data_IF_939593261425
#
_entry.id   IF_939593261425
#
_cell.length_a   1.000
_cell.length_b   1.000
_cell.length_c   1.000
_cell.angle_alpha   90.00
_cell.angle_beta   90.00
_cell.angle_gamma   90.00
#
_symmetry.space_group_name_H-M   'P 1'
#
loop_
_entity.id
_entity.type
_entity.pdbx_description
1 polymer ?
#
# COMPACT_ATOMS: atom_id res chain seq x y z
N UNK A 1 -71.68 20.88 -19.69
CA UNK A 1 -70.59 20.27 -19.31
C UNK A 1 -69.27 20.78 -19.75
N UNK A 2 -68.39 20.76 -19.27
CA UNK A 2 -67.26 21.62 -19.00
C UNK A 2 -66.25 20.62 -19.14
N UNK A 3 -65.16 20.37 -19.95
CA UNK A 3 -64.17 19.48 -20.10
C UNK A 3 -62.91 20.20 -19.18
N UNK A 4 -62.14 19.52 -18.38
CA UNK A 4 -61.30 20.29 -17.64
C UNK A 4 -59.94 19.20 -18.66
N UNK A 5 -58.76 19.88 -18.88
CA UNK A 5 -58.03 19.16 -20.17
C UNK A 5 -56.89 19.12 -18.71
N UNK A 6 -56.43 18.14 -18.28
CA UNK A 6 -55.30 17.94 -17.22
C UNK A 6 -54.06 17.89 -18.17
N UNK A 7 -53.12 18.94 -17.77
CA UNK A 7 -51.93 19.24 -18.04
C UNK A 7 -50.50 18.36 -17.07
N UNK A 8 -49.95 17.55 -17.99
CA UNK A 8 -48.71 16.48 -16.97
C UNK A 8 -47.93 17.46 -17.73
N UNK A 9 -47.04 18.15 -16.29
CA UNK A 9 -45.85 19.09 -16.13
C UNK A 9 -44.88 17.61 -16.01
N UNK A 10 -44.02 16.74 -17.21
CA UNK A 10 -43.31 16.28 -16.77
C UNK A 10 -41.90 16.84 -16.31
N UNK A 11 -41.65 16.72 -14.56
CA UNK A 11 -40.44 17.17 -14.63
C UNK A 11 -39.41 16.33 -14.73
N UNK A 12 -38.73 16.83 -15.72
CA UNK A 12 -37.01 16.28 -16.45
C UNK A 12 -36.20 16.45 -15.16
N UNK A 13 -35.91 15.79 -14.01
CA UNK A 13 -34.65 16.13 -13.29
C UNK A 13 -33.85 15.72 -13.96
N UNK A 14 -32.71 16.42 -13.80
CA UNK A 14 -30.88 16.30 -14.68
C UNK A 14 -30.13 15.39 -13.79
N UNK A 15 -30.24 14.31 -14.74
CA UNK A 15 -29.17 13.09 -14.52
C UNK A 15 -27.82 14.08 -14.19
N UNK A 16 -27.60 14.62 -12.57
CA UNK A 16 -26.06 14.79 -12.54
C UNK A 16 -25.43 13.41 -12.48
N UNK A 17 -24.77 13.75 -13.30
CA UNK A 17 -23.87 12.21 -13.14
C UNK A 17 -22.50 12.91 -12.52
N UNK A 18 -22.59 11.90 -11.42
CA UNK A 18 -21.13 12.25 -10.75
C UNK A 18 -20.23 11.78 -11.64
N UNK A 19 -19.06 13.25 -12.33
CA UNK A 19 -18.18 12.19 -12.84
C UNK A 19 -17.04 12.75 -11.72
N UNK A 20 -16.56 11.61 -11.59
CA UNK A 20 -15.34 11.38 -10.62
C UNK A 20 -14.92 12.46 -11.25
N UNK A 21 -13.77 13.04 -10.13
CA UNK A 21 -13.03 14.73 -10.42
C UNK A 21 -11.67 13.98 -11.05
N UNK A 22 -12.12 13.40 -12.28
CA UNK A 22 -10.74 13.53 -13.12
C UNK A 22 -10.01 15.01 -13.09
N UNK A 23 -8.39 15.34 -12.21
CA UNK A 23 -8.28 16.07 -12.09
C UNK A 23 -7.87 16.69 -13.52
N UNK A 24 -8.08 18.40 -13.28
CA UNK A 24 -7.98 18.67 -14.24
C UNK A 24 -6.72 18.26 -15.49
N UNK A 25 -7.77 17.91 -16.54
CA UNK A 25 -6.09 17.35 -17.60
C UNK A 25 -5.12 18.28 -18.11
N UNK A 26 -3.97 17.70 -17.06
CA UNK A 26 -2.56 18.40 -17.30
C UNK A 26 -1.94 18.58 -18.92
N UNK A 27 -2.02 19.47 -18.95
CA UNK A 27 -1.78 20.02 -20.97
C UNK A 27 -0.41 20.30 -20.60
N UNK A 28 0.59 19.42 -21.32
CA UNK A 28 2.05 19.27 -21.60
C UNK A 28 2.09 20.65 -22.31
N UNK A 29 3.12 21.30 -21.80
CA UNK A 29 4.15 22.66 -22.57
C UNK A 29 4.48 21.74 -23.91
N UNK A 30 4.15 22.88 -25.24
CA UNK A 30 4.86 23.03 -26.30
C UNK A 30 6.27 22.42 -26.27
N UNK A 31 6.71 21.72 -27.38
CA UNK A 31 8.15 21.60 -27.13
C UNK A 31 8.31 20.06 -27.61
N UNK A 32 9.71 19.56 -28.47
CA UNK A 32 10.07 18.68 -28.72
C UNK A 32 10.39 17.67 -27.42
N UNK A 33 9.90 16.32 -27.81
CA UNK A 33 9.42 15.32 -26.81
C UNK A 33 8.22 15.33 -26.20
N UNK A 34 7.12 16.62 -26.63
CA UNK A 34 5.84 16.32 -26.04
C UNK A 34 4.83 15.32 -26.47
N UNK A 35 4.93 14.85 -28.12
CA UNK A 35 4.34 13.70 -28.36
C UNK A 35 4.83 12.33 -28.24
N UNK A 36 6.00 12.33 -27.83
CA UNK A 36 6.76 10.99 -27.16
C UNK A 36 6.06 10.82 -25.71
N UNK A 37 5.96 11.87 -24.80
CA UNK A 37 5.60 11.68 -23.46
C UNK A 37 4.13 11.25 -23.74
N UNK A 38 3.39 12.08 -24.36
CA UNK A 38 1.90 11.20 -24.52
C UNK A 38 1.80 9.98 -24.93
N UNK A 39 2.32 9.34 -25.89
CA UNK A 39 2.17 8.54 -26.55
C UNK A 39 2.58 7.11 -25.92
N UNK A 40 3.93 7.37 -25.00
CA UNK A 40 4.34 6.58 -24.13
C UNK A 40 3.71 6.78 -22.72
N UNK A 41 3.55 7.63 -21.81
CA UNK A 41 3.10 7.60 -20.66
C UNK A 41 2.28 7.57 -20.32
N UNK A 42 0.97 8.17 -21.06
CA UNK A 42 -0.21 8.15 -20.86
C UNK A 42 -1.14 6.82 -21.04
N UNK A 43 -0.35 5.83 -21.48
CA UNK A 43 -0.74 4.45 -21.99
C UNK A 43 -1.42 3.85 -20.39
N UNK A 44 -0.30 4.13 -19.13
CA UNK A 44 -1.00 3.10 -18.15
C UNK A 44 -1.40 4.37 -16.60
N UNK A 45 -1.14 5.69 -17.42
CA UNK A 45 -1.31 6.52 -15.99
C UNK A 45 -1.73 7.50 -16.30
N UNK A 46 -2.38 8.50 -15.54
CA UNK A 46 -2.55 10.36 -15.70
C UNK A 46 -1.35 10.89 -16.11
N UNK A 47 -1.32 11.70 -17.18
CA UNK A 47 -0.29 12.77 -17.26
C UNK A 47 0.38 13.55 -16.23
N UNK A 48 -0.90 13.58 -14.92
CA UNK A 48 -0.18 14.40 -13.82
C UNK A 48 0.43 13.43 -12.87
N UNK A 49 0.42 12.13 -12.91
CA UNK A 49 1.54 11.93 -12.18
C UNK A 49 2.95 12.23 -12.58
N UNK A 50 3.09 12.58 -13.90
CA UNK A 50 4.31 12.55 -14.54
C UNK A 50 4.87 13.96 -14.66
N UNK A 51 3.98 15.24 -14.69
CA UNK A 51 4.19 16.34 -14.28
C UNK A 51 4.42 16.62 -12.70
N UNK A 52 3.48 15.85 -11.94
CA UNK A 52 4.17 16.08 -10.49
C UNK A 52 4.98 15.47 -9.90
N UNK A 53 5.58 14.24 -10.53
CA UNK A 53 6.86 14.02 -9.97
C UNK A 53 8.06 14.43 -9.92
N UNK A 54 8.66 15.73 -10.69
CA UNK A 54 9.45 16.14 -10.22
C UNK A 54 11.12 15.20 -10.43
N UNK A 55 11.40 14.79 -11.16
CA UNK A 55 12.57 14.16 -11.05
C UNK A 55 13.96 15.17 -11.82
N UNK A 56 14.71 15.27 -11.54
CA UNK A 56 15.88 15.30 -12.77
C UNK A 56 15.79 14.39 -14.00
N UNK A 57 16.70 15.05 -15.19
CA UNK A 57 16.72 13.66 -16.35
C UNK A 57 17.73 12.84 -15.81
N UNK A 58 18.82 12.40 -14.92
CA UNK A 58 18.74 11.05 -14.93
C UNK A 58 18.02 10.40 -14.03
N UNK A 59 16.96 10.71 -13.69
CA UNK A 59 16.52 10.31 -12.02
C UNK A 59 15.02 9.54 -13.46
N UNK A 60 14.88 10.59 -14.20
CA UNK A 60 13.67 10.02 -15.53
C UNK A 60 14.37 8.59 -15.94
N UNK A 61 15.73 8.63 -16.38
CA UNK A 61 16.36 8.01 -17.24
C UNK A 61 16.31 6.82 -16.50
N UNK A 62 16.99 6.52 -15.25
CA UNK A 62 16.96 5.75 -13.99
C UNK A 62 15.56 4.82 -13.97
N UNK A 63 14.70 5.58 -13.95
CA UNK A 63 12.74 4.86 -13.75
C UNK A 63 12.70 4.71 -15.17
N UNK A 64 13.04 4.77 -15.93
CA UNK A 64 12.58 4.27 -17.45
C UNK A 64 12.88 2.64 -17.49
N UNK A 65 13.85 2.86 -16.93
CA UNK A 65 14.91 1.09 -16.85
C UNK A 65 13.86 0.18 -16.33
N UNK A 66 12.98 0.80 -15.22
CA UNK A 66 12.03 -0.22 -14.42
C UNK A 66 10.80 -0.16 -14.87
N UNK A 67 10.56 0.65 -15.68
CA UNK A 67 9.09 1.28 -15.71
C UNK A 67 8.36 1.16 -17.13
N UNK A 68 9.40 1.20 -18.68
CA UNK A 68 8.87 0.73 -19.87
C UNK A 68 10.00 0.74 -20.75
N UNK A 69 10.06 0.02 -21.46
CA UNK A 69 10.59 -0.37 -22.98
C UNK A 69 10.84 0.72 -23.18
N UNK A 70 11.66 1.41 -23.36
CA UNK A 70 11.93 2.77 -24.67
C UNK A 70 13.19 2.27 -25.66
N UNK A 71 13.35 2.97 -26.93
CA UNK A 71 14.56 3.15 -27.38
C UNK A 71 15.27 4.39 -26.33
N UNK A 72 16.86 4.15 -27.07
CA UNK A 72 17.55 4.68 -26.06
C UNK A 72 17.49 6.56 -26.27
N UNK A 73 17.49 6.96 -27.85
CA UNK A 73 17.11 8.05 -28.36
C UNK A 73 15.66 8.77 -27.77
N UNK A 74 14.75 7.74 -27.88
CA UNK A 74 13.17 8.28 -27.19
C UNK A 74 13.84 8.61 -25.75
N UNK A 75 14.19 7.58 -25.11
CA UNK A 75 14.19 7.98 -23.81
C UNK A 75 14.82 9.12 -22.72
N UNK A 76 16.00 9.38 -23.47
CA UNK A 76 17.21 10.66 -23.66
C UNK A 76 16.23 11.90 -23.91
N UNK A 77 15.10 12.01 -25.11
CA UNK A 77 13.92 12.81 -25.41
C UNK A 77 13.68 13.62 -24.45
N UNK A 78 12.59 12.18 -23.69
CA UNK A 78 11.36 12.58 -22.88
C UNK A 78 12.30 12.89 -21.55
N UNK A 79 13.31 11.91 -21.31
CA UNK A 79 14.01 12.53 -19.72
C UNK A 79 13.88 13.81 -19.94
N UNK A 80 14.85 14.92 -20.78
CA UNK A 80 15.18 16.05 -21.26
C UNK A 80 14.18 17.17 -21.38
N UNK A 81 12.76 16.74 -22.30
CA UNK A 81 11.65 17.37 -21.79
C UNK A 81 10.64 17.43 -20.31
N UNK A 82 11.28 16.38 -19.72
CA UNK A 82 10.18 16.18 -18.72
C UNK A 82 11.20 16.92 -17.78
N UNK A 83 12.41 16.61 -17.47
CA UNK A 83 13.34 17.52 -16.59
C UNK A 83 12.99 19.45 -16.69
N UNK A 84 12.93 19.53 -18.43
CA UNK A 84 12.73 20.87 -18.43
C UNK A 84 11.69 21.63 -17.86
N UNK A 85 10.34 20.73 -18.64
CA UNK A 85 9.16 21.57 -18.18
C UNK A 85 8.69 21.63 -16.94
N UNK A 86 9.24 19.93 -16.24
CA UNK A 86 9.11 19.76 -14.91
C UNK A 86 10.07 19.45 -13.89
N UNK A 87 10.75 20.89 -13.24
CA UNK A 87 12.12 20.74 -12.93
C UNK A 87 12.23 20.16 -11.68
N UNK A 88 13.09 19.04 -11.44
CA UNK A 88 13.62 18.96 -10.14
C UNK A 88 12.90 19.28 -8.56
N UNK A 89 12.10 18.71 -8.20
CA UNK A 89 11.63 19.10 -6.70
C UNK A 89 12.14 18.84 -5.75
N UNK A 90 13.24 19.69 -4.93
CA UNK A 90 13.76 19.21 -3.91
C UNK A 90 12.98 18.10 -2.52
N UNK A 91 13.65 17.07 -2.68
CA UNK A 91 13.40 15.98 -1.47
C UNK A 91 14.16 15.85 -0.55
N UNK A 92 13.61 16.00 0.64
CA UNK A 92 14.53 15.96 2.03
C UNK A 92 15.14 14.86 1.94
N UNK A 93 16.17 14.70 2.38
CA UNK A 93 17.16 14.19 2.29
C UNK A 93 17.37 13.04 3.70
N UNK A 94 17.85 11.36 3.35
CA UNK A 94 17.61 10.65 4.09
C UNK A 94 18.54 11.12 5.16
N UNK A 95 18.27 10.49 7.01
CA UNK A 95 18.95 10.42 7.65
C UNK A 95 19.48 8.71 8.17
N UNK A 96 20.94 8.89 8.41
CA UNK A 96 20.80 7.88 8.20
C UNK A 96 21.83 7.55 9.98
N UNK A 97 21.30 6.93 10.57
CA UNK A 97 21.11 7.01 11.61
C UNK A 97 22.10 5.04 11.83
N UNK A 98 24.16 5.26 12.41
CA UNK A 98 24.33 4.01 12.54
C UNK A 98 24.18 3.00 13.75
N UNK A 99 24.53 1.75 14.04
CA UNK A 99 23.82 0.83 15.33
C UNK A 99 24.17 -0.20 15.25
N UNK A 100 24.48 -1.09 16.37
CA UNK A 100 24.79 -2.50 16.34
C UNK A 100 24.25 -3.49 15.11
N UNK A 101 23.07 -3.11 14.78
CA UNK A 101 22.45 -4.35 14.08
C UNK A 101 22.90 -3.82 12.28
N UNK A 102 23.61 -4.90 11.71
CA UNK A 102 23.84 -5.20 10.29
C UNK A 102 22.43 -5.82 9.93
N UNK A 103 22.03 -4.86 8.22
CA UNK A 103 21.64 -5.59 7.56
C UNK A 103 21.86 -5.51 5.76
N UNK A 104 21.51 -6.68 5.55
CA UNK A 104 22.01 -6.46 3.97
C UNK A 104 20.63 -6.76 3.31
N UNK A 105 20.47 -5.91 2.24
CA UNK A 105 19.36 -5.81 1.25
C UNK A 105 19.19 -6.16 -0.05
N UNK A 106 18.71 -6.75 -0.64
CA UNK A 106 18.77 -7.70 -1.87
C UNK A 106 17.60 -7.34 -2.54
N UNK A 107 17.57 -6.89 -3.77
CA UNK A 107 16.62 -6.04 -4.49
C UNK A 107 16.12 -7.27 -5.55
N UNK A 108 15.39 -7.04 -6.05
CA UNK A 108 15.19 -8.17 -7.66
C UNK A 108 13.97 -7.04 -8.34
N UNK A 109 14.39 -6.59 -9.20
CA UNK A 109 13.35 -6.23 -10.45
C UNK A 109 12.34 -7.25 -11.06
N UNK A 110 10.82 -6.80 -10.67
CA UNK A 110 9.99 -7.84 -11.29
C UNK A 110 10.02 -7.83 -12.75
N UNK A 111 9.24 -8.75 -13.32
CA UNK A 111 9.45 -9.32 -14.95
C UNK A 111 8.72 -7.95 -15.53
N UNK A 112 7.55 -7.70 -15.15
CA UNK A 112 6.66 -7.09 -15.67
C UNK A 112 6.77 -5.69 -15.50
N UNK A 113 7.43 -4.84 -16.39
CA UNK A 113 7.83 -3.15 -16.04
C UNK A 113 6.58 -2.85 -16.20
N UNK A 114 6.97 -1.76 -15.29
CA UNK A 114 5.72 -0.55 -14.63
C UNK A 114 4.67 -1.38 -13.95
N UNK A 115 4.72 -2.53 -13.24
CA UNK A 115 3.67 -3.33 -12.66
C UNK A 115 3.35 -2.40 -11.21
N UNK A 116 4.77 -2.08 -11.06
CA UNK A 116 4.27 -1.21 -9.46
C UNK A 116 4.26 -1.99 -8.39
N UNK A 117 4.86 -2.91 -8.23
CA UNK A 117 5.06 -3.97 -6.71
C UNK A 117 4.03 -3.11 -5.56
N UNK A 118 2.73 -3.10 -5.00
CA UNK A 118 2.10 -2.65 -3.79
C UNK A 118 2.49 -3.21 -2.63
N UNK A 119 2.15 -4.32 -2.42
CA UNK A 119 1.69 -5.50 -1.00
C UNK A 119 2.62 -6.63 -1.08
N UNK A 120 4.00 -6.85 -0.04
CA UNK A 120 4.73 -8.01 -0.29
C UNK A 120 4.05 -8.91 0.68
N UNK A 121 4.34 -10.42 0.31
CA UNK A 121 3.99 -11.41 1.02
C UNK A 121 4.60 -12.59 1.38
N UNK A 122 5.09 -12.69 2.86
CA UNK A 122 6.58 -13.64 3.26
C UNK A 122 5.23 -14.96 3.28
N UNK A 123 5.35 -15.75 2.64
CA UNK A 123 4.38 -17.34 2.34
C UNK A 123 5.67 -18.45 3.48
N UNK A 124 4.93 -19.08 3.86
CA UNK A 124 5.19 -20.82 4.43
C UNK A 124 6.48 -21.29 3.82
N UNK A 125 6.74 -21.36 2.47
CA UNK A 125 7.47 -22.54 1.81
C UNK A 125 8.76 -21.08 1.54
N UNK A 126 8.60 -19.96 2.18
CA UNK A 126 9.86 -19.26 2.04
C UNK A 126 9.87 -18.56 0.53
N UNK A 127 8.76 -18.42 -0.22
CA UNK A 127 8.67 -17.76 -1.45
C UNK A 127 8.25 -16.13 -0.83
N UNK A 128 8.57 -15.10 -1.87
CA UNK A 128 8.12 -13.96 -1.58
C UNK A 128 6.90 -13.96 -2.64
N UNK A 129 6.17 -13.34 -2.54
CA UNK A 129 4.83 -12.70 -3.32
C UNK A 129 5.01 -11.07 -3.65
N UNK A 130 4.46 -10.92 -4.65
CA UNK A 130 3.75 -9.22 -4.80
C UNK A 130 2.70 -8.94 -5.30
N UNK A 131 1.81 -8.25 -5.38
CA UNK A 131 0.86 -7.80 -6.22
C UNK A 131 1.32 -6.78 -7.23
N UNK A 132 1.35 -7.09 -8.40
CA UNK A 132 1.60 -5.86 -9.46
C UNK A 132 0.28 -5.69 -10.20
N UNK A 133 0.11 -3.98 -8.93
CA UNK A 133 -1.22 -3.31 -9.35
C UNK A 133 -1.45 -2.99 -10.64
N UNK A 134 -0.39 -2.60 -11.15
CA UNK A 134 -0.54 -1.59 -12.63
C UNK A 134 -0.26 -3.01 -13.46
N UNK A 135 0.12 -3.85 -13.25
CA UNK A 135 0.81 -4.91 -14.47
C UNK A 135 -0.95 -5.70 -14.41
N UNK A 136 -1.89 -5.89 -13.14
CA UNK A 136 -2.72 -7.33 -13.30
C UNK A 136 -2.68 -8.26 -12.43
N UNK A 137 -1.50 -8.58 -11.90
CA UNK A 137 -0.67 -10.00 -11.57
C UNK A 137 -0.54 -10.03 -10.61
N UNK A 138 -0.27 -10.63 -10.22
CA UNK A 138 0.03 -11.88 -8.78
C UNK A 138 1.84 -12.37 -9.02
N UNK A 139 2.64 -11.82 -8.75
CA UNK A 139 3.94 -12.51 -8.56
C UNK A 139 4.74 -13.09 -7.29
N UNK A 140 5.44 -14.33 -7.78
CA UNK A 140 6.25 -15.02 -6.89
C UNK A 140 7.56 -15.02 -7.21
N UNK A 141 8.42 -14.70 -6.21
CA UNK A 141 9.49 -15.22 -6.18
C UNK A 141 10.33 -16.38 -5.39
N UNK A 142 11.10 -17.07 -5.85
CA UNK A 142 11.93 -18.09 -5.34
C UNK A 142 13.00 -17.20 -4.39
N UNK A 143 13.35 -16.79 -3.61
CA UNK A 143 15.04 -15.40 -3.06
C UNK A 143 16.15 -16.68 -3.80
N UNK A 144 15.86 -17.62 -3.12
CA UNK A 144 17.21 -18.69 -3.18
C UNK A 144 18.12 -18.78 -5.06
N UNK A 145 16.70 -18.76 -5.34
CA UNK A 145 17.42 -18.74 -7.25
C UNK A 145 17.25 -17.72 -7.66
N UNK A 146 16.14 -16.89 -7.27
CA UNK A 146 15.82 -15.35 -8.02
C UNK A 146 14.79 -15.69 -9.06
N UNK A 147 14.19 -17.20 -9.24
CA UNK A 147 12.95 -17.36 -10.44
C UNK A 147 11.88 -16.93 -10.19
N UNK A 148 11.31 -16.31 -10.92
CA UNK A 148 10.31 -15.31 -10.78
C UNK A 148 8.76 -16.02 -11.78
N UNK A 149 7.92 -15.99 -11.43
CA UNK A 149 6.74 -16.13 -12.08
C UNK A 149 5.31 -14.77 -11.72
N UNK A 150 4.84 -14.67 -12.48
CA UNK A 150 3.81 -13.97 -12.73
C UNK A 150 1.96 -14.62 -13.19
N UNK A 151 1.27 -14.49 -12.25
CA UNK A 151 -0.31 -14.67 -12.24
C UNK A 151 -0.94 -13.56 -13.10
N UNK A 152 -1.34 -14.01 -13.73
CA UNK A 152 -2.50 -12.82 -14.27
C UNK A 152 -3.49 -12.69 -13.54
N UNK A 153 -4.36 -11.69 -12.84
CA UNK A 153 -5.58 -11.24 -11.82
C UNK A 153 -6.36 -11.79 -13.00
N UNK A 154 -7.76 -12.56 -12.65
CA UNK A 154 -8.81 -13.22 -13.69
C UNK A 154 -9.43 -12.07 -14.26
N UNK A 155 -10.21 -10.90 -13.53
CA UNK A 155 -10.50 -9.14 -13.76
C UNK A 155 -9.41 -9.09 -14.15
N UNK A 156 -10.22 -8.22 -16.03
CA UNK A 156 -8.73 -7.67 -15.76
C UNK A 156 -9.19 -6.05 -14.80
N UNK A 157 -7.60 -5.47 -15.01
CA UNK A 157 -7.34 -4.08 -14.17
C UNK A 157 -8.12 -3.98 -12.93
N UNK A 158 -8.14 -5.02 -12.36
CA UNK A 158 -8.89 -5.40 -10.97
C UNK A 158 -7.90 -4.85 -10.14
N UNK A 159 -6.52 -4.44 -10.10
CA UNK A 159 -5.72 -3.68 -9.53
C UNK A 159 -5.13 -4.19 -8.34
N UNK A 160 -4.66 -5.41 -7.94
CA UNK A 160 -4.50 -6.38 -7.85
C UNK A 160 -3.26 -5.90 -6.08
N UNK A 161 -3.80 -5.07 -4.58
CA UNK A 161 -3.14 -4.59 -3.85
C UNK A 161 -2.82 -4.97 -2.46
N UNK A 162 -3.52 -5.51 -1.73
CA UNK A 162 -3.44 -6.08 -0.57
C UNK A 162 -3.25 -7.79 -0.79
N UNK A 163 -2.31 -7.96 -0.02
CA UNK A 163 -1.98 -10.07 -0.02
C UNK A 163 -1.94 -10.53 1.06
N UNK A 164 -2.18 -11.47 1.38
CA UNK A 164 -2.46 -12.35 2.67
C UNK A 164 -2.08 -14.05 2.08
N UNK A 165 -1.93 -15.00 3.15
CA UNK A 165 -1.80 -16.20 2.86
C UNK A 165 -2.55 -17.38 3.59
N UNK A 166 -3.53 -17.85 3.21
CA UNK A 166 -4.74 -18.82 4.34
C UNK A 166 -3.80 -19.83 4.61
N UNK A 167 -4.23 -20.82 5.57
CA UNK A 167 -3.56 -22.01 6.53
C UNK A 167 -3.30 -23.13 5.34
N UNK A 168 -3.84 -22.98 3.89
CA UNK A 168 -4.00 -24.29 2.86
C UNK A 168 -2.87 -23.70 1.94
N UNK A 169 -2.39 -22.53 2.06
CA UNK A 169 -1.64 -21.85 1.60
C UNK A 169 -1.53 -21.40 0.22
N UNK A 170 -3.54 -20.49 -0.04
CA UNK A 170 -3.52 -19.64 -0.95
C UNK A 170 -3.40 -18.75 -0.45
N UNK A 171 -3.09 -17.74 -1.47
CA UNK A 171 -2.86 -16.12 -1.87
C UNK A 171 -3.97 -15.83 -2.26
N UNK A 172 -4.25 -14.91 -0.88
CA UNK A 172 -5.46 -14.11 -1.30
C UNK A 172 -4.87 -12.57 -1.63
N UNK A 173 -5.78 -11.49 -2.28
CA UNK A 173 -5.90 -10.68 -2.77
C UNK A 173 -6.90 -9.56 -2.89
N UNK A 174 -6.40 -8.44 -2.41
CA UNK A 174 -7.90 -7.26 -2.48
C UNK A 174 -7.11 -6.93 -3.77
N UNK A 175 -8.81 -6.90 -5.26
CA UNK A 175 -8.75 -6.35 -6.35
C UNK A 175 -9.34 -5.06 -6.16
N UNK A 176 -8.43 -4.31 -5.80
CA UNK A 176 -8.94 -2.43 -5.35
C UNK A 176 -9.49 -1.81 -6.37
N UNK A 177 -9.30 -2.00 -7.55
CA UNK A 177 -10.15 -1.17 -8.82
C UNK A 177 -11.31 -1.89 -9.09
N UNK A 178 -11.58 -3.48 -8.76
CA UNK A 178 -12.73 -3.79 -9.21
C UNK A 178 -13.44 -4.27 -8.58
N UNK A 179 -13.43 -3.73 -7.24
CA UNK A 179 -13.93 -3.89 -5.79
C UNK A 179 -14.06 -5.17 -5.37
N UNK A 180 -13.41 -6.23 -5.47
CA UNK A 180 -13.54 -7.60 -5.36
C UNK A 180 -12.23 -8.34 -4.06
N UNK A 181 -12.61 -9.19 -3.74
CA UNK A 181 -11.65 -10.14 -3.23
C UNK A 181 -10.88 -11.46 -4.28
N UNK A 182 -9.68 -11.71 -4.08
CA UNK A 182 -9.40 -12.91 -4.84
C UNK A 182 -8.42 -13.97 -4.37
N UNK A 183 -8.60 -15.37 -4.73
CA UNK A 183 -8.18 -16.38 -4.00
C UNK A 183 -7.58 -16.88 -5.09
N UNK A 184 -5.64 -17.49 -5.03
CA UNK A 184 -5.10 -18.05 -6.34
C UNK A 184 -4.39 -19.13 -5.80
N UNK A 185 -5.02 -20.05 -6.13
CA UNK A 185 -4.59 -21.51 -5.77
C UNK A 185 -2.83 -21.47 -6.57
N UNK A 186 -1.60 -21.12 -5.94
CA UNK A 186 -0.64 -21.49 -6.77
C UNK A 186 0.10 -23.04 -7.30
N UNK A 187 -0.54 -23.58 -6.79
CA UNK A 187 -0.31 -24.68 -7.44
C UNK A 187 -0.77 -25.04 -9.31
N UNK A 188 -2.17 -24.94 -9.12
CA UNK A 188 -3.11 -25.24 -10.10
C UNK A 188 -2.81 -23.65 -10.82
N UNK A 189 -2.91 -22.19 -10.69
CA UNK A 189 -3.13 -21.26 -10.89
C UNK A 189 -4.50 -20.57 -10.75
N UNK A 190 -5.47 -21.63 -10.34
CA UNK A 190 -6.73 -21.18 -10.38
C UNK A 190 -7.28 -19.87 -9.54
N UNK A 191 -8.07 -18.94 -10.15
CA UNK A 191 -8.01 -17.61 -8.98
C UNK A 191 -9.63 -17.20 -9.23
N UNK A 192 -10.29 -17.78 -8.09
CA UNK A 192 -11.79 -17.51 -7.71
C UNK A 192 -11.68 -15.96 -7.25
N UNK A 193 -13.03 -15.58 -7.59
CA UNK A 193 -12.98 -14.17 -6.91
C UNK A 193 -14.52 -13.90 -6.40
N UNK A 194 -14.70 -13.03 -5.40
CA UNK A 194 -15.19 -12.59 -4.72
C UNK A 194 -15.68 -11.19 -4.94
N UNK A 195 -16.97 -11.03 -5.29
CA UNK A 195 -17.67 -9.61 -5.58
C UNK A 195 -17.68 -8.98 -4.34
N UNK A 196 -17.67 -7.74 -4.15
CA UNK A 196 -18.63 -6.87 -2.92
C UNK A 196 -19.94 -6.59 -3.46
N UNK A 197 -20.42 -7.21 -2.22
CA UNK A 197 -22.18 -7.37 -2.19
C UNK A 197 -22.56 -6.13 -2.41
N UNK A 198 -21.90 -4.99 -2.47
CA UNK A 198 -22.49 -3.44 -2.38
C UNK A 198 -21.28 -2.45 -3.37
N UNK A 199 -22.09 -2.07 -4.67
CA UNK A 199 -21.16 -1.50 -5.24
C UNK A 199 -20.63 0.35 -4.48
N UNK A 200 -21.33 0.49 -3.19
CA UNK A 200 -20.46 1.58 -2.54
C UNK A 200 -19.00 0.85 -1.74
N UNK A 201 -18.99 -0.56 -1.57
CA UNK A 201 -17.52 -0.97 -1.28
C UNK A 201 -16.83 -0.99 -2.14
N UNK A 202 -16.01 0.33 -2.72
CA UNK A 202 -15.03 0.25 -3.26
C UNK A 202 -13.66 0.25 -2.94
N UNK A 203 -12.55 -0.39 -3.30
CA UNK A 203 -11.16 0.41 -2.87
C UNK A 203 -10.98 -1.03 -1.26
N UNK A 204 -11.68 -1.94 -1.72
CA UNK A 204 -10.99 -2.62 -0.86
C UNK A 204 -9.77 -3.42 -0.81
N UNK A 205 -8.74 -3.26 0.36
CA UNK A 205 -7.41 -2.54 0.50
C UNK A 205 -6.47 -3.42 1.45
N UNK A 206 -6.57 -3.50 2.52
CA UNK A 206 -5.80 -4.62 3.50
C UNK A 206 -6.38 -5.91 4.07
N UNK A 207 -6.24 -7.30 3.69
CA UNK A 207 -6.45 -8.13 4.18
C UNK A 207 -5.50 -8.69 5.08
N UNK A 208 -6.39 -9.82 6.50
CA UNK A 208 -6.09 -10.01 7.05
C UNK A 208 -6.70 -11.23 7.48
N UNK A 209 -6.07 -12.27 8.24
CA UNK A 209 -6.57 -13.74 8.73
C UNK A 209 -6.74 -13.75 10.09
N UNK A 210 -7.94 -14.11 10.38
CA UNK A 210 -8.00 -14.23 12.03
C UNK A 210 -7.98 -15.63 12.44
N UNK A 211 -7.22 -15.92 13.41
CA UNK A 211 -7.29 -17.30 13.90
C UNK A 211 -8.34 -18.26 13.84
N UNK A 212 -9.57 -17.92 13.25
CA UNK A 212 -10.71 -18.55 13.20
C UNK A 212 -10.80 -18.88 11.68
N UNK A 213 -9.79 -18.41 10.47
CA UNK A 213 -9.79 -18.39 9.47
C UNK A 213 -11.07 -17.29 8.39
N UNK A 214 -11.45 -16.47 9.59
CA UNK A 214 -12.35 -15.30 8.53
C UNK A 214 -11.32 -14.41 7.70
N UNK A 215 -11.48 -14.07 6.54
CA UNK A 215 -10.73 -13.02 6.25
C UNK A 215 -11.39 -11.69 6.49
N UNK A 216 -10.48 -10.78 7.25
CA UNK A 216 -10.79 -9.29 7.56
C UNK A 216 -10.05 -8.45 6.80
N UNK A 217 -10.73 -7.33 6.02
CA UNK A 217 -10.37 -6.75 5.02
C UNK A 217 -11.04 -4.94 5.14
N UNK A 218 -10.16 -4.17 4.92
CA UNK A 218 -10.61 -2.56 4.93
C UNK A 218 -11.39 -2.52 3.22
N UNK A 219 -12.05 -1.01 3.26
CA UNK A 219 -13.09 -0.97 2.68
C UNK A 219 -12.33 0.45 2.41
N UNK A 220 -11.69 1.23 1.84
CA UNK A 220 -10.72 2.44 2.08
C UNK A 220 -12.24 3.56 1.12
N UNK A 221 -12.17 3.09 -0.53
CA UNK A 221 -12.88 4.19 -1.05
C UNK A 221 -14.62 4.10 -0.82
N UNK A 222 -14.99 3.01 0.23
CA UNK A 222 -16.29 2.84 0.69
C UNK A 222 -16.56 2.98 2.27
N UNK A 223 -15.20 3.78 2.54
CA UNK A 223 -15.46 3.69 4.36
C UNK A 223 -16.42 2.41 4.89
N UNK A 224 -15.60 1.68 4.65
CA UNK A 224 -16.21 0.21 5.31
C UNK A 224 -15.32 -0.51 5.99
N UNK A 225 -15.64 -2.11 6.55
CA UNK A 225 -14.46 -2.43 6.99
C UNK A 225 -15.36 -3.97 6.74
N UNK A 226 -15.10 -5.09 6.01
CA UNK A 226 -15.09 -6.60 5.63
C UNK A 226 -15.10 -7.40 6.54
N UNK A 227 -15.44 -8.36 6.36
CA UNK A 227 -15.06 -9.85 6.63
C UNK A 227 -16.09 -10.60 5.97
N UNK A 228 -15.02 -11.87 5.10
CA UNK A 228 -14.94 -12.69 4.26
C UNK A 228 -14.95 -13.77 4.55
N UNK A 229 -16.51 -15.06 4.76
CA UNK A 229 -16.04 -16.36 5.18
C UNK A 229 -15.38 -17.27 3.86
N UNK A 230 -14.56 -17.64 3.82
CA UNK A 230 -14.01 -18.87 2.83
C UNK A 230 -14.50 -20.15 2.47
N UNK A 231 -15.42 -20.31 3.76
CA UNK A 231 -16.12 -21.68 3.28
C UNK A 231 -17.39 -21.85 2.52
N UNK A 232 -17.77 -20.86 2.47
CA UNK A 232 -18.88 -20.51 1.62
C UNK A 232 -19.06 -19.26 0.90
N UNK A 233 -18.04 -18.33 1.17
CA UNK A 233 -18.19 -17.05 0.10
C UNK A 233 -18.82 -15.50 0.67
N UNK A 234 -19.43 -15.85 1.82
CA UNK A 234 -19.96 -15.08 2.26
C UNK A 234 -19.68 -13.63 2.87
N UNK A 235 -19.63 -12.19 2.44
CA UNK A 235 -19.09 -11.10 2.21
C UNK A 235 -20.55 -10.37 3.52
N UNK A 236 -19.72 -9.67 4.73
CA UNK A 236 -20.72 -9.12 5.39
C UNK A 236 -19.98 -7.98 5.25
N UNK A 237 -20.52 -6.54 5.60
CA UNK A 237 -19.88 -5.09 5.83
C UNK A 237 -20.13 -4.46 6.77
N UNK A 238 -19.34 -3.50 7.13
CA UNK A 238 -19.48 -1.98 8.81
C UNK A 238 -19.15 -1.04 7.95
N UNK A 239 -19.88 -0.41 8.24
CA UNK A 239 -19.24 1.44 8.02
C UNK A 239 -19.12 1.96 8.90
N UNK A 240 -17.72 2.38 8.94
CA UNK A 240 -17.05 3.14 9.78
C UNK A 240 -17.70 4.22 10.15
N UNK A 241 -18.23 4.97 11.41
CA UNK A 241 -19.00 5.79 11.96
C UNK A 241 -18.29 7.34 11.77
N UNK A 242 -17.03 7.19 11.14
CA UNK A 242 -16.58 8.80 10.90
C UNK A 242 -17.09 8.96 9.65
N UNK A 243 -17.67 9.68 9.00
CA UNK A 243 -17.25 9.89 7.61
C UNK A 243 -16.34 9.87 6.49
N UNK A 244 -15.79 9.48 5.78
CA UNK A 244 -14.29 9.83 4.71
C UNK A 244 -13.41 9.60 6.00
N UNK A 245 -13.32 8.97 6.73
CA UNK A 245 -12.65 8.18 7.87
C UNK A 245 -11.15 7.23 7.03
N UNK A 246 -11.70 6.56 5.60
CA UNK A 246 -11.02 5.65 4.97
C UNK A 246 -9.88 4.88 5.46
N UNK A 247 -10.45 3.44 5.72
CA UNK A 247 -10.23 2.51 6.89
C UNK A 247 -8.81 1.84 5.59
N UNK A 248 -7.53 1.54 6.69
CA UNK A 248 -6.47 1.50 5.80
C UNK A 248 -6.01 0.30 6.26
N UNK A 249 -4.63 0.21 6.51
CA UNK A 249 -4.15 -0.61 7.97
C UNK A 249 -4.64 -1.33 8.42
N UNK A 250 -4.30 -2.99 8.59
CA UNK A 250 -5.18 -4.04 9.80
C UNK A 250 -4.68 -4.68 10.17
N UNK A 251 -4.91 -5.20 11.62
CA UNK A 251 -4.46 -6.32 12.33
C UNK A 251 -4.93 -7.14 13.23
N UNK A 252 -4.60 -8.04 13.65
CA UNK A 252 -5.54 -8.86 14.06
C UNK A 252 -5.14 -8.80 16.04
N UNK A 253 -5.93 -8.17 17.17
CA UNK A 253 -4.99 -8.82 17.88
C UNK A 253 -5.17 -10.61 18.72
N UNK A 254 -4.20 -10.46 20.41
CA UNK A 254 -5.13 -11.99 20.43
C UNK A 254 -5.49 -12.76 20.91
N UNK A 255 -6.93 -11.96 20.67
CA UNK A 255 -7.90 -12.61 20.64
C UNK A 255 -9.26 -12.38 19.89
N UNK A 256 -8.74 -12.49 18.35
CA UNK A 256 -9.04 -12.44 17.12
C UNK A 256 -10.16 -11.14 16.51
N UNK A 257 -10.03 -10.20 17.52
CA UNK A 257 -10.30 -8.80 17.16
C UNK A 257 -9.58 -7.92 16.24
N UNK A 258 -10.30 -7.32 15.12
CA UNK A 258 -9.50 -6.73 13.98
C UNK A 258 -9.78 -5.44 14.36
N UNK A 259 -8.11 -4.48 14.69
CA UNK A 259 -7.80 -3.73 14.53
C UNK A 259 -7.30 -2.71 13.28
N UNK A 260 -7.64 -1.56 13.12
CA UNK A 260 -7.21 -0.76 11.65
C UNK A 260 -7.53 0.46 12.21
N UNK A 261 -6.59 1.34 11.13
CA UNK A 261 -6.23 2.92 11.57
C UNK A 261 -7.26 3.68 9.78
N UNK A 262 -7.52 4.65 10.28
CA UNK A 262 -8.65 5.62 10.08
C UNK A 262 -8.03 6.62 9.14
N UNK A 263 -7.16 6.43 7.86
CA UNK A 263 -6.02 7.35 7.21
C UNK A 263 -7.01 8.72 6.64
N UNK A 264 -7.80 8.88 6.77
CA UNK A 264 -8.55 10.14 6.45
C UNK A 264 -8.31 11.23 7.84
N UNK A 265 -8.53 10.57 9.16
CA UNK A 265 -8.39 11.36 10.60
C UNK A 265 -7.84 10.57 11.41
N UNK A 266 -7.61 11.33 12.49
CA UNK A 266 -6.63 10.72 13.55
C UNK A 266 -7.07 10.02 14.33
N UNK A 267 -7.49 8.69 13.92
CA UNK A 267 -8.30 7.72 14.41
C UNK A 267 -7.95 6.39 14.38
N UNK A 268 -7.82 5.41 15.45
CA UNK A 268 -7.76 4.48 15.16
C UNK A 268 -8.84 3.69 15.26
N UNK A 269 -9.11 2.45 14.78
CA UNK A 269 -10.54 2.13 15.44
C UNK A 269 -10.58 -0.15 15.52
N UNK A 270 -11.70 -0.97 15.87
CA UNK A 270 -11.81 -1.84 16.85
C UNK A 270 -13.30 -2.39 15.83
N UNK A 271 -13.61 -3.18 15.40
CA UNK A 271 -14.27 -4.00 14.76
C UNK A 271 -14.54 -5.11 15.87
N UNK A 272 -15.94 -5.71 16.03
CA UNK A 272 -16.63 -6.32 17.38
C UNK A 272 -16.71 -7.96 16.14
N UNK A 273 -15.83 -9.22 16.30
CA UNK A 273 -16.00 -10.06 15.20
C UNK A 273 -17.15 -10.19 15.18
N UNK A 274 -18.03 -10.61 15.98
CA UNK A 274 -19.48 -10.97 16.52
C UNK A 274 -20.31 -10.11 15.55
N UNK A 275 -20.44 -9.02 16.64
CA UNK A 275 -21.35 -7.98 16.16
C UNK A 275 -21.28 -7.02 14.84
N UNK A 276 -20.15 -7.17 14.75
CA UNK A 276 -19.73 -6.58 13.18
C UNK A 276 -19.69 -4.63 14.31
N UNK A 277 -19.56 -4.29 15.29
CA UNK A 277 -19.56 -3.42 15.66
C UNK A 277 -18.93 -2.25 15.37
N UNK A 278 -18.31 -1.35 15.01
CA UNK A 278 -16.68 -0.57 14.80
C UNK A 278 -16.62 0.77 16.45
N UNK A 279 -15.81 0.39 17.05
CA UNK A 279 -15.31 1.68 18.01
C UNK A 279 -14.50 2.23 17.67
N UNK A 280 -14.51 3.46 17.90
CA UNK A 280 -13.47 4.21 17.11
C UNK A 280 -12.29 5.42 18.48
N UNK A 281 -11.38 5.13 18.07
CA UNK A 281 -10.55 5.61 19.64
C UNK A 281 -10.14 6.82 18.41
N UNK A 282 -9.95 8.20 19.43
CA UNK A 282 -9.16 9.31 18.60
C UNK A 282 -7.87 9.01 19.52
N UNK A 283 -6.99 9.89 18.32
CA UNK A 283 -5.25 10.14 18.79
C UNK A 283 -5.47 11.31 19.18
N UNK A 284 -4.33 11.64 19.99
CA UNK A 284 -4.27 12.91 20.68
C UNK A 284 -4.09 14.39 19.63
N UNK A 285 -3.35 13.91 18.33
CA UNK A 285 -2.73 14.99 17.62
C UNK A 285 -4.32 15.10 16.37
N UNK A 286 -4.82 16.19 16.24
CA UNK A 286 -5.34 16.25 15.27
C UNK A 286 -4.93 15.93 13.81
N UNK A 287 -3.60 16.34 13.56
CA UNK A 287 -3.08 16.09 11.87
C UNK A 287 -2.62 14.62 12.07
N UNK A 288 -2.64 13.90 13.18
CA UNK A 288 -2.36 12.45 12.90
C UNK A 288 -2.81 11.68 11.81
N UNK A 289 -2.52 11.66 11.03
CA UNK A 289 -3.08 10.25 9.99
C UNK A 289 -2.00 9.09 9.91
N UNK A 290 -2.98 8.27 10.45
CA UNK A 290 -1.91 6.70 10.47
C UNK A 290 -2.61 5.74 9.53
N UNK A 291 -1.76 5.76 8.74
CA UNK A 291 -1.43 4.88 7.20
C UNK A 291 -1.52 3.46 7.52
N UNK A 292 -0.12 2.98 8.01
CA UNK A 292 -0.48 1.41 8.50
C UNK A 292 -0.34 0.98 9.94
N UNK A 293 -0.19 -0.06 10.02
CA UNK A 293 -0.26 -0.35 11.84
C UNK A 293 0.55 -2.16 11.77
N UNK A 294 1.05 -2.03 12.73
CA UNK A 294 1.65 -3.43 13.16
C UNK A 294 1.07 -3.43 14.99
N UNK A 295 1.38 -4.59 15.12
CA UNK A 295 1.06 -4.99 16.51
C UNK A 295 1.99 -6.19 17.07
N UNK A 296 2.44 -5.65 18.32
CA UNK A 296 2.86 -6.82 19.24
C UNK A 296 2.48 -8.02 19.91
N UNK A 297 2.84 -8.69 20.35
CA UNK A 297 2.66 -9.82 20.96
C UNK A 297 1.82 -9.45 22.55
N UNK A 298 2.11 -8.40 22.60
CA UNK A 298 1.15 -7.57 24.13
C UNK A 298 0.15 -6.63 23.83
N UNK A 299 -0.44 -7.01 22.31
CA UNK A 299 -1.97 -6.25 21.91
C UNK A 299 -1.86 -5.19 21.46
N UNK A 300 -0.03 -4.46 21.73
CA UNK A 300 0.27 -2.70 21.35
C UNK A 300 0.00 -2.50 20.08
N UNK A 301 -0.48 -1.70 19.56
CA UNK A 301 -0.77 -1.20 18.05
C UNK A 301 0.48 0.00 18.04
N UNK A 302 0.90 0.04 16.99
CA UNK A 302 2.05 0.69 16.24
C UNK A 302 1.91 1.23 14.71
N UNK A 303 1.54 2.14 14.51
CA UNK A 303 1.36 3.19 13.02
C UNK A 303 2.12 4.08 12.87
N UNK A 304 2.01 4.27 11.78
CA UNK A 304 2.86 5.10 10.59
C UNK A 304 2.37 6.41 10.70
N UNK A 305 2.22 7.60 10.98
CA UNK A 305 1.66 8.95 10.78
C UNK A 305 2.64 9.16 9.37
N UNK A 306 1.79 9.33 8.45
CA UNK A 306 2.10 9.27 6.90
C UNK A 306 2.31 10.80 7.00
N UNK A 307 1.29 11.67 7.56
CA UNK A 307 1.00 13.19 7.32
C UNK A 307 2.23 14.01 8.74
N UNK A 308 2.40 13.57 9.44
CA UNK A 308 3.38 14.41 10.46
C UNK A 308 5.03 14.08 10.51
N UNK A 309 4.90 12.74 9.67
CA UNK A 309 6.69 11.96 9.94
C UNK A 309 6.32 11.49 11.34
N UNK A 310 5.93 10.79 12.01
CA UNK A 310 6.01 10.16 13.54
C UNK A 310 5.71 8.95 13.40
N UNK A 311 6.86 7.80 14.11
CA UNK A 311 5.77 6.70 14.38
C UNK A 311 5.20 6.80 15.68
N UNK A 312 3.59 6.54 15.56
CA UNK A 312 3.06 6.15 16.77
C UNK A 312 2.66 5.08 17.15
N UNK A 313 2.22 5.19 18.65
CA UNK A 313 1.96 4.07 19.40
C UNK A 313 0.71 4.38 20.02
N UNK A 314 -0.14 3.09 20.35
CA UNK A 314 -1.59 3.15 20.84
C UNK A 314 -1.69 1.92 21.84
N UNK A 315 -2.32 2.19 23.09
CA UNK A 315 -2.60 1.23 23.92
C UNK A 315 -3.64 0.37 23.89
N UNK A 316 -4.67 -0.67 23.65
CA UNK A 316 -5.42 -0.71 23.41
C UNK A 316 -6.04 -1.00 25.08
N UNK A 317 -5.45 -1.34 25.80
CA UNK A 317 -5.83 -1.56 27.59
C UNK A 317 -6.16 -0.04 28.05
N UNK A 318 -5.30 0.95 27.76
CA UNK A 318 -5.20 1.84 28.73
C UNK A 318 -5.76 2.87 27.58
N UNK A 319 -5.89 3.02 26.56
CA UNK A 319 -6.05 4.16 25.50
C UNK A 319 -5.10 5.46 25.18
N UNK A 320 -3.84 4.62 26.06
CA UNK A 320 -3.01 5.46 26.00
C UNK A 320 -1.76 5.74 24.59
N UNK A 321 -2.11 6.76 24.31
CA UNK A 321 -0.85 7.37 22.62
C UNK A 321 0.25 7.97 23.23
N UNK A 322 1.04 7.42 22.22
CA UNK A 322 2.61 8.48 22.19
C UNK A 322 3.36 8.40 20.67
N UNK A 323 4.15 9.18 20.58
CA UNK A 323 4.59 9.35 19.33
C UNK A 323 5.94 9.56 19.53
N UNK A 324 6.90 9.12 18.29
CA UNK A 324 8.20 9.52 18.52
C UNK A 324 8.51 10.25 16.85
N UNK A 325 8.99 11.66 16.57
CA UNK A 325 9.50 11.88 15.15
C UNK A 325 10.24 10.96 14.21
N UNK A 326 10.32 10.68 13.30
CA UNK A 326 10.83 9.72 12.22
C UNK A 326 12.18 10.51 12.16
N UNK A 327 13.34 9.60 11.93
CA UNK A 327 14.87 10.84 12.19
C UNK A 327 15.36 11.27 10.91
N UNK A 328 14.23 11.17 9.73
CA UNK A 328 14.04 12.34 8.55
C UNK A 328 13.58 13.09 8.54
N UNK A 329 12.44 13.37 9.56
CA UNK A 329 11.55 14.53 10.03
C UNK A 329 10.26 14.80 9.39
N UNK A 330 9.61 15.61 9.40
CA UNK A 330 8.55 15.54 9.61
C UNK A 330 8.08 15.41 8.01
N UNK A 331 8.54 15.49 6.72
CA UNK A 331 8.43 15.06 5.46
C UNK A 331 9.14 13.88 5.27
N UNK A 332 9.32 13.09 6.14
CA UNK A 332 9.68 11.29 5.63
C UNK A 332 8.65 10.68 5.48
N UNK A 333 7.40 10.93 5.47
CA UNK A 333 6.37 9.76 5.37
C UNK A 333 6.48 8.11 5.51
N UNK A 334 6.31 8.27 6.90
CA UNK A 334 6.43 6.58 7.55
C UNK A 334 5.63 6.00 6.16
N UNK A 335 5.44 4.63 6.39
CA UNK A 335 4.29 4.23 5.58
C UNK A 335 4.37 2.58 5.82
N UNK A 336 5.11 1.68 5.40
CA UNK A 336 5.10 0.29 5.46
C UNK A 336 5.79 0.09 6.84
N UNK A 337 5.23 -0.73 7.46
CA UNK A 337 5.38 -0.84 8.99
C UNK A 337 5.06 -2.32 9.16
N UNK A 338 5.80 -3.15 10.35
CA UNK A 338 5.87 -4.53 10.47
C UNK A 338 6.80 -4.41 12.26
N UNK A 339 6.07 -5.35 12.77
CA UNK A 339 6.99 -5.51 14.62
C UNK A 339 7.47 -7.10 14.08
N UNK A 340 8.36 -6.93 14.51
CA UNK A 340 8.99 -8.08 14.69
C UNK A 340 10.04 -8.37 15.65
N UNK A 341 10.25 -9.71 17.09
CA UNK A 341 10.34 -9.94 17.95
C UNK A 341 10.41 -8.54 18.96
N UNK A 342 9.64 -7.84 18.82
CA UNK A 342 9.71 -6.71 19.78
C UNK A 342 10.15 -5.33 19.19
N UNK A 343 10.99 -5.48 17.98
CA UNK A 343 11.22 -4.30 17.39
C UNK A 343 10.13 -3.28 16.33
N UNK A 344 10.18 -2.45 16.15
CA UNK A 344 9.24 -1.85 14.93
C UNK A 344 10.38 -1.91 13.80
N UNK A 345 9.71 -1.97 13.11
CA UNK A 345 10.41 -1.61 11.46
C UNK A 345 9.24 -1.13 10.38
N UNK A 346 10.04 0.16 9.99
CA UNK A 346 9.14 0.66 9.10
C UNK A 346 9.95 1.55 7.85
N UNK A 347 9.27 2.13 6.96
CA UNK A 347 9.94 2.71 5.85
C UNK A 347 9.70 4.37 6.02
N UNK A 348 10.81 4.69 5.46
CA UNK A 348 10.57 6.98 5.37
C UNK A 348 10.77 6.59 4.00
N UNK A 349 9.46 6.89 2.93
CA UNK A 349 9.08 6.99 1.74
C UNK A 349 8.99 8.50 1.31
N UNK A 350 8.89 9.29 1.92
CA UNK A 350 9.28 10.96 1.63
C UNK A 350 10.66 11.34 1.31
N UNK A 351 11.37 10.57 1.71
CA UNK A 351 12.69 10.95 1.83
C UNK A 351 13.57 10.47 0.14
N UNK A 352 14.28 10.87 -0.17
CA UNK A 352 15.20 10.54 -1.21
C UNK A 352 16.78 10.24 -0.92
N UNK A 353 17.51 8.95 -0.95
CA UNK A 353 16.68 7.76 -0.92
C UNK A 353 15.85 7.61 -0.07
N UNK A 354 14.57 6.49 -0.20
CA UNK A 354 13.92 6.08 0.79
C UNK A 354 14.32 5.39 1.81
N UNK A 355 14.44 5.10 3.28
CA UNK A 355 15.18 4.45 4.37
C UNK A 355 14.15 3.44 4.89
N UNK A 356 15.12 2.15 5.27
CA UNK A 356 14.39 1.12 6.08
C UNK A 356 15.01 1.89 7.70
N UNK A 357 13.99 2.06 8.75
CA UNK A 357 14.27 1.97 9.91
C UNK A 357 13.53 1.41 10.86
N UNK A 358 14.43 0.96 12.16
CA UNK A 358 14.22 0.27 13.36
C UNK A 358 14.15 1.15 14.13
N UNK A 359 13.15 1.35 14.73
CA UNK A 359 12.87 1.57 16.28
C UNK A 359 12.61 0.47 17.67
N UNK A 360 13.40 0.75 18.37
CA UNK A 360 13.80 -0.31 19.58
C UNK A 360 12.77 0.37 20.94
N UNK A 361 11.33 -0.19 20.82
CA UNK A 361 10.89 0.33 22.13
C UNK A 361 11.59 0.70 23.67
N UNK A 362 12.31 -0.76 24.06
CA UNK A 362 12.85 -1.01 24.98
C UNK A 362 13.68 0.69 25.53
N UNK A 363 14.83 0.69 23.96
CA UNK A 363 15.51 1.74 24.41
C UNK A 363 15.65 3.22 23.70
N UNK A 364 14.05 3.15 22.88
CA UNK A 364 13.90 4.10 22.10
C UNK A 364 14.54 5.01 21.16
N UNK A 365 15.65 3.54 21.10
CA UNK A 365 16.58 4.25 19.97
C UNK A 365 16.25 3.97 18.50
N UNK A 366 16.76 4.76 17.29
CA UNK A 366 16.67 4.52 15.71
C UNK A 366 17.81 4.38 15.19
N UNK A 367 17.92 3.14 14.20
CA UNK A 367 18.66 2.85 13.37
C UNK A 367 18.14 2.70 12.15
N UNK A 368 18.62 3.16 10.85
CA UNK A 368 18.32 3.49 9.66
C UNK A 368 19.18 3.05 8.43
N UNK A 369 19.07 2.55 7.46
CA UNK A 369 19.59 1.97 6.02
C UNK A 369 18.96 2.66 4.96
N UNK A 370 19.75 3.15 4.02
CA UNK A 370 19.21 3.41 2.92
C UNK A 370 18.83 2.24 2.18
N UNK A 371 18.07 2.05 1.24
CA UNK A 371 17.38 1.60 0.08
C UNK A 371 17.93 1.38 -0.95
N UNK A 372 18.57 0.19 -1.31
CA UNK A 372 19.96 0.30 -2.79
C UNK A 372 19.45 0.95 -4.28
N UNK A 373 18.03 0.92 -4.34
CA UNK A 373 17.83 1.28 -5.09
C UNK A 373 17.08 2.66 -5.02
N UNK A 374 17.37 3.71 -3.88
CA UNK A 374 16.12 4.50 -3.42
C UNK A 374 14.42 4.25 -3.39
N UNK A 375 14.55 2.77 -3.15
CA UNK A 375 12.76 2.49 -2.61
C UNK A 375 11.73 3.25 -3.73
N UNK A 376 11.86 4.23 -3.97
CA UNK A 376 11.22 4.79 -4.80
C UNK A 376 9.47 4.50 -4.27
N UNK A 377 9.27 4.97 -3.24
CA UNK A 377 7.71 4.51 -1.97
C UNK A 377 7.77 3.18 -2.00
N UNK A 378 8.36 2.58 -0.46
CA UNK A 378 8.33 1.06 0.26
C UNK A 378 6.68 1.25 0.91
N UNK A 379 5.57 0.80 -0.04
CA UNK A 379 4.41 1.18 0.83
C UNK A 379 3.78 0.26 1.56
N UNK A 380 4.70 -1.38 1.46
CA UNK A 380 4.14 -2.61 2.50
C UNK A 380 5.44 -2.74 2.51
N UNK A 381 5.69 -3.46 4.12
CA UNK A 381 6.53 -4.84 4.35
C UNK A 381 6.00 -5.89 5.24
N UNK A 382 6.65 -6.75 5.29
CA UNK A 382 5.97 -8.45 6.14
C UNK A 382 7.18 -9.07 6.56
N UNK A 383 7.63 -9.33 7.79
CA UNK A 383 8.30 -9.90 8.65
C UNK A 383 8.46 -11.45 8.13
N UNK A 384 9.48 -12.20 7.13
CA UNK A 384 9.77 -13.96 6.96
C UNK A 384 9.41 -14.59 8.64
N UNK A 385 9.31 -15.77 7.99
CA UNK A 385 9.39 -16.58 9.57
C UNK A 385 10.86 -16.74 10.07
N UNK A 386 11.59 -17.21 9.27
CA UNK A 386 12.70 -16.76 9.79
C UNK A 386 13.66 -15.20 10.32
N UNK A 387 12.67 -14.90 10.82
CA UNK A 387 13.14 -13.15 11.31
C UNK A 387 14.06 -12.23 10.58
N UNK A 388 13.54 -12.77 9.09
CA UNK A 388 13.66 -11.45 8.10
C UNK A 388 12.53 -10.22 7.60
N UNK A 389 12.96 -9.19 6.94
CA UNK A 389 12.35 -8.72 6.27
C UNK A 389 11.81 -8.96 4.91
N UNK A 390 10.86 -8.15 4.17
CA UNK A 390 9.93 -7.89 2.96
C UNK A 390 9.76 -6.92 2.61
N UNK A 391 10.04 -6.06 1.87
CA UNK A 391 9.67 -4.59 0.90
C UNK A 391 9.23 -4.84 -0.59
N UNK A 392 8.08 -4.23 -0.94
CA UNK A 392 8.01 -3.50 -2.19
C UNK A 392 8.43 -2.08 -2.38
N UNK A 393 9.04 -2.09 -3.07
CA UNK A 393 9.76 -0.85 -3.42
C UNK A 393 8.89 -0.62 -5.09
N UNK A 394 7.74 0.20 -4.89
CA UNK A 394 6.88 0.47 -5.75
C UNK A 394 7.34 1.35 -6.85
N UNK A 395 8.13 2.63 -6.61
CA UNK A 395 8.36 2.97 -7.74
C UNK A 395 9.73 2.59 -8.36
N UNK A 396 10.55 1.91 -7.85
CA UNK A 396 11.66 1.15 -8.55
C UNK A 396 11.25 0.04 -8.89
N UNK A 397 9.70 -0.67 -9.09
CA UNK A 397 9.49 -2.09 -9.76
C UNK A 397 10.39 -3.01 -9.14
N UNK A 398 10.69 -3.10 -8.31
CA UNK A 398 11.25 -4.02 -7.35
C UNK A 398 10.50 -4.56 -6.22
N UNK A 399 10.95 -5.92 -5.00
CA UNK A 399 10.77 -6.68 -4.32
C UNK A 399 12.33 -6.61 -4.10
N UNK A 400 12.18 -6.53 -2.15
CA UNK A 400 12.96 -6.86 -1.59
C UNK A 400 12.98 -7.77 -0.47
N UNK A 401 14.53 -8.32 -0.29
CA UNK A 401 14.96 -9.05 0.73
C UNK A 401 15.74 -8.30 1.56
N UNK A 402 15.34 -8.02 3.11
CA UNK A 402 16.17 -7.51 3.94
C UNK A 402 16.61 -8.68 5.03
N UNK A 403 17.84 -9.23 4.48
CA UNK A 403 18.50 -10.12 5.90
C UNK A 403 19.17 -9.42 7.13
N UNK A 404 18.55 -9.59 8.29
CA UNK A 404 19.00 -9.19 9.27
C UNK A 404 19.83 -9.95 10.40
N UNK A 405 21.47 -9.53 10.32
CA UNK A 405 21.90 -9.92 10.82
C UNK A 405 22.72 -10.00 12.43
N UNK A 406 22.34 -10.85 13.14
CA UNK A 406 22.45 -11.07 14.33
C UNK A 406 24.23 -10.69 14.97
N UNK A 407 24.21 -10.16 15.38
CA UNK A 407 25.99 -10.18 15.99
C UNK A 407 25.73 -11.35 16.78
N UNK A 408 26.85 -12.34 16.08
CA UNK A 408 26.83 -13.64 16.61
C UNK A 408 27.39 -13.50 18.40
N UNK A 409 26.92 -13.78 19.33
CA UNK A 409 26.85 -13.16 20.84
C UNK A 409 25.71 -12.80 21.75
N UNK A 410 24.35 -12.71 21.58
CA UNK A 410 23.62 -12.52 22.66
C UNK A 410 22.49 -13.33 22.34
N UNK A 411 23.10 -14.85 23.53
CA UNK A 411 22.16 -15.72 23.45
C UNK A 411 21.38 -15.28 24.64
#
# INVERSE_FOLDING_TARGET
>A
MKSIALVMFAMSWPVIACAQQRGAAVQLPEGHGKELVEANCARCHSLGLVANAGFSEKDWQDLFSSMVKLPSDQSSEIAAYLAKNFPEKPKPRAVVIPGSVNVSIKEWLVPTLGSRPHDPLATADGNIWWTGQFANVLGRLDPRTGAMKEFPAKTPQSGPHGLTEDKQGNIWYTGNSAGLIGKLDPKTGDITEYKMPNPAARDPHTPVFDQKGILWFTVQGGNMVGRLDPKNGDIKLATSPTPRSLPYGMVIDSKGAPWFVEFGVNKIARIDPTTMEIKEYTLPNSETRPRRVAITKDDVLWYSDYSRGYLGRFDPKTGAARDWPSPSGPQSRPYGIVALNGIIWYSESGVTPNTLVRFDPATEKFQTWVIPSGGGVVRNMMATRDGNLVLACSGRNRVALVTINRAVGSR
#
